data_IF_534542347503
#
_entry.id   IF_534542347503
#
_cell.length_a   1.000
_cell.length_b   1.000
_cell.length_c   1.000
_cell.angle_alpha   90.00
_cell.angle_beta   90.00
_cell.angle_gamma   90.00
#
_symmetry.space_group_name_H-M   'P 1'
#
loop_
_entity.id
_entity.type
_entity.pdbx_description
1 polymer ?
#
# COMPACT_ATOMS: atom_id res chain seq x y z
N UNK A 1 30.93 -17.97 -34.65
CA UNK A 1 30.95 -16.79 -33.03
C UNK A 1 32.23 -16.86 -32.35
N UNK A 2 33.09 -15.67 -32.27
CA UNK A 2 34.14 -15.59 -30.92
C UNK A 2 33.68 -16.27 -29.61
N UNK A 3 34.34 -17.09 -28.86
CA UNK A 3 33.91 -17.25 -27.35
C UNK A 3 34.61 -15.68 -26.64
N UNK A 4 35.05 -14.94 -27.00
CA UNK A 4 34.80 -13.78 -26.70
C UNK A 4 33.90 -13.08 -26.38
N UNK A 5 33.42 -12.66 -28.22
CA UNK A 5 32.03 -11.92 -27.81
C UNK A 5 30.87 -12.28 -27.34
N UNK A 6 30.60 -13.98 -27.35
CA UNK A 6 29.86 -14.44 -26.93
C UNK A 6 29.97 -14.19 -24.82
N UNK A 7 31.31 -14.23 -24.42
CA UNK A 7 31.85 -13.86 -23.31
C UNK A 7 31.01 -12.34 -22.36
N UNK A 8 30.88 -11.63 -23.72
CA UNK A 8 30.88 -10.05 -23.15
C UNK A 8 29.60 -9.80 -23.35
N UNK A 9 28.36 -11.12 -24.22
CA UNK A 9 27.33 -10.52 -24.53
C UNK A 9 26.87 -11.04 -23.10
N UNK A 10 26.90 -11.91 -22.64
CA UNK A 10 26.70 -12.51 -21.37
C UNK A 10 26.55 -11.77 -20.50
N UNK A 11 28.00 -10.98 -20.30
CA UNK A 11 28.24 -10.25 -18.87
C UNK A 11 27.14 -8.64 -19.34
N UNK A 12 27.36 -8.37 -20.84
CA UNK A 12 25.98 -7.07 -20.38
C UNK A 12 24.73 -7.83 -20.19
N UNK A 13 23.75 -9.16 -21.05
CA UNK A 13 23.06 -9.36 -20.75
C UNK A 13 22.64 -9.48 -18.68
N UNK A 14 23.54 -10.14 -18.15
CA UNK A 14 23.79 -10.19 -16.49
C UNK A 14 24.09 -8.84 -16.41
N UNK A 15 24.53 -8.05 -16.69
CA UNK A 15 24.61 -6.34 -15.85
C UNK A 15 23.28 -5.67 -16.00
N UNK A 16 22.74 -5.81 -17.19
CA UNK A 16 21.39 -4.94 -18.00
C UNK A 16 20.42 -5.44 -16.48
N UNK A 17 19.76 -7.15 -16.99
CA UNK A 17 18.43 -7.65 -15.47
C UNK A 17 19.20 -7.49 -14.92
N UNK A 18 20.31 -7.49 -13.69
CA UNK A 18 20.64 -6.73 -12.61
C UNK A 18 20.13 -5.77 -12.26
N UNK A 19 20.70 -4.85 -13.37
CA UNK A 19 20.04 -3.20 -13.37
C UNK A 19 19.02 -3.04 -13.45
N UNK A 20 18.19 -4.09 -13.95
CA UNK A 20 16.40 -3.49 -14.04
C UNK A 20 15.98 -4.41 -13.03
N UNK A 21 16.26 -5.31 -12.58
CA UNK A 21 16.03 -6.05 -10.99
C UNK A 21 16.27 -5.15 -10.01
N UNK A 22 17.37 -4.39 -10.26
CA UNK A 22 17.69 -2.96 -8.69
C UNK A 22 16.69 -1.90 -8.69
N UNK A 23 16.52 -1.70 -9.64
CA UNK A 23 15.91 -0.45 -10.49
C UNK A 23 14.12 -0.62 -9.55
N UNK A 24 13.67 -2.13 -10.43
CA UNK A 24 12.34 -2.27 -9.77
C UNK A 24 12.03 -2.53 -8.54
N UNK A 25 13.41 -3.01 -7.45
CA UNK A 25 13.19 -3.40 -6.20
C UNK A 25 13.24 -1.62 -5.83
N UNK A 26 13.86 -1.04 -6.13
CA UNK A 26 13.74 0.54 -5.90
C UNK A 26 12.54 1.16 -5.81
N UNK A 27 11.66 0.88 -6.70
CA UNK A 27 10.18 1.41 -6.64
C UNK A 27 9.05 0.53 -6.64
N UNK A 28 9.51 -0.46 -5.12
CA UNK A 28 8.45 -1.35 -4.63
C UNK A 28 8.73 -0.65 -3.31
N UNK A 29 7.65 -0.29 -2.60
CA UNK A 29 7.24 0.17 -1.09
C UNK A 29 6.95 1.40 -0.88
N UNK A 30 7.04 2.50 -2.22
CA UNK A 30 7.31 3.83 -1.98
C UNK A 30 6.07 4.09 -2.10
N UNK A 31 6.01 5.61 -0.75
CA UNK A 31 4.33 6.08 -1.39
C UNK A 31 4.36 7.08 -2.34
N UNK A 32 3.06 6.35 -3.37
CA UNK A 32 2.99 7.38 -4.30
C UNK A 32 1.49 8.42 -3.70
N UNK A 33 2.09 9.65 -3.64
CA UNK A 33 0.34 10.69 -3.84
C UNK A 33 -0.76 10.36 -4.91
N UNK A 34 -1.96 9.74 -4.50
CA UNK A 34 -3.01 9.53 -5.42
C UNK A 34 -3.55 11.38 -5.38
N UNK A 35 -3.94 11.14 -6.73
CA UNK A 35 -4.53 12.67 -7.00
C UNK A 35 -6.38 11.79 -6.25
N UNK A 36 -6.36 13.27 -5.58
CA UNK A 36 -7.92 13.46 -5.04
C UNK A 36 -9.48 12.83 -5.43
N UNK A 37 -8.64 12.59 -6.53
CA UNK A 37 -10.38 12.79 -7.48
C UNK A 37 -10.41 11.35 -7.77
N UNK A 38 -10.41 10.23 -7.05
CA UNK A 38 -11.01 9.09 -6.72
C UNK A 38 -12.02 9.64 -5.46
N UNK A 39 -13.22 8.36 -5.94
CA UNK A 39 -14.12 8.47 -5.30
C UNK A 39 -13.67 7.88 -3.96
N UNK A 40 -14.63 8.36 -3.05
CA UNK A 40 -14.46 8.14 -1.32
C UNK A 40 -14.68 6.29 -1.41
N UNK A 41 -13.52 5.83 -0.53
CA UNK A 41 -13.89 4.41 -0.36
C UNK A 41 -14.97 3.86 0.34
N UNK A 42 -15.92 3.00 0.43
CA UNK A 42 -17.14 3.04 1.68
C UNK A 42 -16.45 1.54 2.18
N UNK A 43 -17.71 1.95 3.61
CA UNK A 43 -17.34 0.35 4.43
C UNK A 43 -17.90 -0.46 3.55
N UNK A 44 -19.13 -0.51 2.79
CA UNK A 44 -20.10 -1.40 2.38
C UNK A 44 -19.28 -1.90 1.08
N UNK A 45 -18.81 -1.30 -0.11
CA UNK A 45 -17.93 -1.70 -1.00
C UNK A 45 -16.79 -2.75 -0.40
N UNK A 46 -16.60 -2.40 0.55
CA UNK A 46 -15.69 -3.24 0.94
C UNK A 46 -16.39 -4.76 1.88
N UNK A 47 -17.72 -4.47 2.04
CA UNK A 47 -18.09 -5.43 2.81
C UNK A 47 -17.58 -5.60 4.51
N UNK A 48 -17.63 -4.27 4.95
CA UNK A 48 -17.38 -4.50 6.45
C UNK A 48 -18.40 -3.42 7.25
N UNK A 49 -19.22 -3.66 8.24
CA UNK A 49 -19.86 -3.54 8.48
C UNK A 49 -19.97 -2.13 9.36
N UNK A 50 -21.24 -1.20 9.08
CA UNK A 50 -21.10 0.20 9.10
C UNK A 50 -21.50 0.45 10.54
N UNK A 51 -21.83 -0.41 10.95
CA UNK A 51 -22.24 -0.18 12.62
C UNK A 51 -21.00 -0.37 13.40
N UNK A 52 -19.39 -0.57 13.55
CA UNK A 52 -19.34 -0.99 14.44
C UNK A 52 -18.50 0.59 15.06
N UNK A 53 -18.99 0.19 16.36
CA UNK A 53 -18.18 0.77 17.49
C UNK A 53 -17.02 0.37 17.90
N UNK A 54 -15.97 0.78 17.75
CA UNK A 54 -15.28 1.68 16.95
C UNK A 54 -15.46 1.90 15.62
N UNK A 55 -15.82 3.06 15.13
CA UNK A 55 -15.38 2.71 13.60
C UNK A 55 -14.68 2.24 12.88
N UNK A 56 -14.98 1.19 11.52
CA UNK A 56 -13.70 0.74 10.62
C UNK A 56 -12.92 1.31 10.30
N UNK A 57 -13.61 2.68 10.51
CA UNK A 57 -12.34 3.56 9.63
C UNK A 57 -11.30 4.80 10.79
N UNK A 58 -10.33 5.15 10.08
CA UNK A 58 -9.81 5.36 11.21
C UNK A 58 -10.36 7.28 11.57
N UNK A 59 -10.52 7.92 12.65
CA UNK A 59 -11.01 9.43 12.78
C UNK A 59 -9.95 10.29 12.10
N UNK A 60 -8.57 10.17 11.93
CA UNK A 60 -7.44 10.94 11.22
C UNK A 60 -7.12 10.53 10.16
N UNK A 61 -7.08 9.00 9.79
CA UNK A 61 -6.46 8.45 8.87
C UNK A 61 -6.44 6.60 8.51
N UNK A 62 -6.98 5.74 7.84
CA UNK A 62 -7.03 4.40 7.68
C UNK A 62 -6.36 3.99 6.80
N UNK A 63 -5.17 3.06 6.99
CA UNK A 63 -4.27 2.25 6.41
C UNK A 63 -4.78 0.75 5.83
N UNK A 64 -5.57 0.87 4.41
CA UNK A 64 -6.36 -0.08 4.58
C UNK A 64 -5.50 -1.15 3.36
N UNK A 65 -5.14 -2.36 3.49
CA UNK A 65 -4.37 -3.57 3.22
C UNK A 65 -5.10 -4.05 2.35
N UNK A 66 -4.96 -4.23 0.80
CA UNK A 66 -5.03 -5.37 0.34
C UNK A 66 -4.35 -7.11 0.24
N UNK A 67 -5.11 -8.17 0.73
CA UNK A 67 -4.00 -8.96 1.03
C UNK A 67 -4.75 -10.51 0.51
N UNK A 68 -3.86 -11.43 0.06
CA UNK A 68 -4.42 -12.82 -0.20
C UNK A 68 -4.27 -13.76 0.40
N UNK A 69 -5.08 -14.66 0.52
CA UNK A 69 -4.13 -16.02 1.33
C UNK A 69 -3.22 -16.66 0.87
N UNK A 70 -2.80 -16.33 -0.18
CA UNK A 70 -0.94 -17.22 -0.86
C UNK A 70 -0.28 -15.92 -0.46
N UNK A 71 -0.47 -14.88 -0.08
CA UNK A 71 0.34 -14.02 0.20
C UNK A 71 1.62 -13.67 1.06
N UNK A 72 2.80 -14.34 1.11
CA UNK A 72 3.46 -14.73 2.44
C UNK A 72 4.01 -13.14 2.73
N UNK A 73 4.31 -12.32 1.99
CA UNK A 73 4.39 -10.75 2.85
C UNK A 73 3.32 -10.32 3.62
N UNK A 74 2.14 -10.36 2.90
CA UNK A 74 1.05 -9.72 4.15
C UNK A 74 0.86 -9.98 5.11
N UNK A 75 0.84 -10.73 5.94
CA UNK A 75 1.10 -11.19 7.29
C UNK A 75 1.98 -10.33 7.88
N UNK A 76 3.44 -10.05 7.34
CA UNK A 76 4.50 -9.13 8.12
C UNK A 76 3.88 -8.00 7.68
N UNK A 77 3.54 -7.28 6.69
CA UNK A 77 3.02 -6.38 6.47
C UNK A 77 1.61 -5.90 7.17
N UNK A 78 0.70 -6.24 7.78
CA UNK A 78 -0.25 -6.18 8.68
C UNK A 78 0.18 -6.22 9.56
N UNK A 79 1.07 -6.50 10.79
CA UNK A 79 1.63 -6.50 11.36
C UNK A 79 2.58 -5.13 11.77
N UNK A 80 3.32 -4.49 10.72
CA UNK A 80 3.71 -3.75 10.24
C UNK A 80 2.70 -2.27 10.20
N UNK A 81 2.04 -2.54 9.72
CA UNK A 81 0.29 -1.66 9.29
C UNK A 81 -0.19 -1.34 10.82
N UNK A 82 -0.28 -2.41 11.57
CA UNK A 82 -0.91 -2.37 12.79
C UNK A 82 0.29 -1.35 14.08
N UNK A 83 0.98 -1.98 13.38
CA UNK A 83 2.43 -1.07 14.78
C UNK A 83 2.03 0.46 14.90
N UNK A 84 2.07 1.06 13.26
CA UNK A 84 2.24 2.03 12.47
C UNK A 84 0.59 2.62 13.13
N UNK A 85 -0.17 2.21 12.88
CA UNK A 85 -1.82 2.62 13.29
C UNK A 85 -1.83 3.03 14.86
N UNK A 86 -1.30 1.99 15.41
CA UNK A 86 -1.43 1.83 17.30
C UNK A 86 -0.49 3.17 17.88
N UNK A 87 0.67 3.61 17.28
CA UNK A 87 1.28 4.54 17.33
C UNK A 87 1.01 6.04 17.51
N UNK A 88 -0.38 5.87 16.73
CA UNK A 88 -0.75 7.47 15.79
C UNK A 88 -2.40 7.40 16.74
N UNK A 89 -3.40 8.25 17.39
CA UNK A 89 -4.12 8.44 18.09
C UNK A 89 -5.17 9.31 16.68
N UNK A 90 -6.00 8.12 16.44
CA UNK A 90 -7.17 8.35 14.91
C UNK A 90 -6.53 7.88 13.93
N UNK A 91 -5.46 6.87 13.67
CA UNK A 91 -5.20 6.22 12.93
C UNK A 91 -6.14 4.69 12.96
N UNK A 92 -6.15 3.86 11.75
CA UNK A 92 -6.64 2.67 12.11
C UNK A 92 -5.99 1.68 10.81
N UNK A 93 -5.49 0.35 11.22
CA UNK A 93 -5.12 -0.17 9.96
C UNK A 93 -6.55 -0.87 9.70
N UNK A 94 -7.04 -1.74 8.14
CA UNK A 94 -7.80 -2.12 8.49
C UNK A 94 -7.52 -3.40 7.02
N UNK A 95 -7.47 -4.71 7.06
CA UNK A 95 -7.45 -5.70 6.23
C UNK A 95 -8.27 -6.03 5.33
N UNK A 96 -8.38 -6.47 4.25
CA UNK A 96 -9.43 -6.84 2.88
C UNK A 96 -8.82 -8.08 2.12
N UNK A 97 -9.49 -9.02 2.56
CA UNK A 97 -8.85 -10.17 1.75
C UNK A 97 -9.49 -9.99 0.42
N UNK A 98 -8.78 -10.41 -0.46
CA UNK A 98 -9.00 -10.17 -1.98
C UNK A 98 -9.13 -11.75 -2.52
N UNK A 99 -8.48 -13.05 -1.69
CA UNK A 99 -8.74 -14.11 -2.94
C UNK A 99 -9.87 -14.28 -3.21
N UNK A 100 -11.13 -13.99 -3.02
CA UNK A 100 -12.32 -14.06 -3.92
C UNK A 100 -13.13 -13.04 -4.11
N UNK A 101 -12.65 -11.89 -4.13
CA UNK A 101 -12.98 -10.54 -4.42
C UNK A 101 -12.60 -9.86 -5.40
N UNK A 102 -12.39 -10.74 -6.45
CA UNK A 102 -11.80 -9.76 -7.96
C UNK A 102 -12.46 -8.88 -8.14
N UNK A 103 -13.62 -8.01 -7.92
CA UNK A 103 -14.12 -6.99 -7.91
C UNK A 103 -13.97 -6.27 -7.67
N UNK A 104 -12.93 -6.24 -6.63
CA UNK A 104 -12.57 -5.12 -5.46
C UNK A 104 -10.83 -4.92 -6.14
N UNK A 105 -10.47 -6.11 -6.72
CA UNK A 105 -9.11 -5.85 -7.62
C UNK A 105 -9.13 -5.03 -7.97
N UNK A 106 -10.14 -5.70 -9.28
CA UNK A 106 -10.19 -4.43 -10.48
C UNK A 106 -10.78 -2.80 -9.79
N UNK A 107 -11.86 -2.60 -9.02
CA UNK A 107 -12.00 -1.80 -8.69
C UNK A 107 -11.29 -0.72 -8.62
N UNK A 108 -10.01 -1.10 -6.93
CA UNK A 108 -8.77 -0.61 -6.91
C UNK A 108 -7.69 -0.69 -7.39
N UNK A 109 -8.14 -1.23 -8.42
CA UNK A 109 -6.63 -1.08 -9.13
C UNK A 109 -5.44 -2.12 -8.49
N UNK A 110 -6.22 -3.53 -7.85
CA UNK A 110 -4.75 -3.79 -7.44
C UNK A 110 -4.13 -5.18 -8.14
N UNK A 111 -2.84 -4.77 -8.22
CA UNK A 111 -2.13 -5.42 -9.47
C UNK A 111 -1.31 -6.62 -9.03
N UNK A 112 -0.69 -6.83 -7.95
CA UNK A 112 0.09 -7.34 -6.36
C UNK A 112 -1.01 -6.98 -4.88
N UNK A 113 -0.65 -8.43 -4.15
CA UNK A 113 -0.34 -8.27 -3.07
C UNK A 113 0.66 -8.33 -2.04
N UNK A 114 1.01 -7.60 -1.06
CA UNK A 114 0.40 -6.67 -0.09
C UNK A 114 0.15 -5.25 -0.96
N UNK A 115 -1.06 -4.45 -0.69
CA UNK A 115 -1.13 -3.36 -1.80
C UNK A 115 -1.81 -2.42 -0.33
N UNK A 116 -1.46 -1.50 -0.09
CA UNK A 116 -1.75 -0.62 1.13
C UNK A 116 -2.56 0.64 0.46
N UNK A 117 -3.30 1.12 0.78
CA UNK A 117 -3.98 2.54 0.60
C UNK A 117 -4.24 3.20 1.73
N UNK A 118 -3.81 4.38 1.40
CA UNK A 118 -3.76 5.56 2.67
C UNK A 118 -5.28 6.48 3.04
N UNK A 119 -6.31 5.84 3.10
CA UNK A 119 -7.01 6.64 3.38
C UNK A 119 -7.32 8.22 4.40
N UNK A 120 -7.90 9.30 4.28
CA UNK A 120 -8.35 10.36 4.50
C UNK A 120 -9.31 10.01 5.45
N UNK A 121 -10.00 10.63 6.68
CA UNK A 121 -11.25 10.33 7.80
C UNK A 121 -12.40 10.59 6.97
N UNK A 122 -12.67 11.35 5.19
CA UNK A 122 -13.28 11.05 4.66
C UNK A 122 -13.47 10.04 3.40
N UNK A 123 -12.45 8.83 3.89
CA UNK A 123 -12.43 7.50 3.09
C UNK A 123 -11.70 7.72 1.49
N UNK A 124 -10.90 9.21 1.64
CA UNK A 124 -10.50 9.39 0.24
C UNK A 124 -9.01 8.89 0.29
N UNK A 125 -9.01 8.16 -1.16
CA UNK A 125 -7.29 7.87 -0.99
C UNK A 125 -6.33 8.88 -1.18
N UNK A 126 -5.81 9.51 -0.52
CA UNK A 126 -4.08 10.30 -0.21
C UNK A 126 -3.08 9.73 -1.10
N UNK A 127 -2.72 8.12 -0.40
CA UNK A 127 -1.69 7.89 -1.30
C UNK A 127 -1.75 6.32 -1.62
N UNK A 128 -0.40 5.07 -2.00
CA UNK A 128 -0.95 3.99 -2.29
C UNK A 128 0.81 3.43 -2.05
N UNK A 129 0.61 2.24 -1.60
CA UNK A 129 1.78 1.70 -1.59
C UNK A 129 1.86 0.38 -1.92
N UNK A 130 2.47 -0.30 -3.78
CA UNK A 130 2.68 -1.50 -3.58
C UNK A 130 4.09 -2.12 -3.10
N UNK A 131 3.69 -3.29 -2.63
CA UNK A 131 4.35 -4.13 -2.05
C UNK A 131 4.36 -3.96 -0.43
N UNK A 132 5.25 -4.51 0.14
CA UNK A 132 5.79 -4.25 1.83
C UNK A 132 6.48 -2.65 1.86
N UNK A 133 5.39 -1.44 2.87
CA UNK A 133 5.43 -0.08 2.74
C UNK A 133 7.43 -0.18 3.64
N UNK A 134 7.87 0.79 2.87
CA UNK A 134 8.86 2.19 4.09
C UNK A 134 8.74 2.60 4.76
N UNK A 135 7.95 2.06 6.15
CA UNK A 135 8.23 2.59 7.52
C UNK A 135 8.44 3.88 7.48
N UNK A 136 9.64 4.35 7.15
CA UNK A 136 10.02 6.23 7.26
C UNK A 136 8.84 6.93 6.58
N UNK A 137 9.11 6.45 4.98
CA UNK A 137 7.97 7.12 3.98
C UNK A 137 6.23 7.24 4.47
N UNK A 138 5.87 5.64 5.25
CA UNK A 138 4.76 5.65 5.67
C UNK A 138 4.74 6.89 6.43
N UNK A 139 4.99 7.12 7.69
CA UNK A 139 5.12 7.74 8.53
C UNK A 139 5.05 8.98 8.52
N UNK A 140 6.38 9.80 7.75
CA UNK A 140 6.27 11.15 7.39
C UNK A 140 4.51 11.50 6.24
N UNK A 141 4.30 10.66 5.63
CA UNK A 141 3.28 10.58 4.91
C UNK A 141 1.79 11.24 5.55
N UNK A 142 2.14 10.02 7.15
CA UNK A 142 0.84 9.95 7.60
C UNK A 142 0.97 11.64 8.90
N UNK A 143 2.21 12.11 8.96
CA UNK A 143 2.76 13.30 9.75
C UNK A 143 1.81 14.19 9.09
N UNK A 144 1.78 14.19 7.62
CA UNK A 144 1.28 15.24 7.13
C UNK A 144 -0.59 15.16 7.23
N UNK A 145 -0.73 14.37 6.80
CA UNK A 145 -2.34 13.92 7.05
C UNK A 145 -2.63 14.18 8.53
N UNK A 146 -2.18 13.90 9.46
CA UNK A 146 -2.44 13.81 10.82
C UNK A 146 -2.44 15.45 11.09
N UNK A 147 -1.38 16.17 10.67
CA UNK A 147 -1.33 17.66 10.35
C UNK A 147 -2.79 18.56 10.18
N UNK A 148 -2.48 18.09 8.86
CA UNK A 148 -3.96 18.79 7.99
C UNK A 148 -5.03 18.68 8.90
N UNK A 149 -5.29 17.42 9.57
CA UNK A 149 -6.57 17.09 10.21
C UNK A 149 -6.59 18.05 11.69
N UNK A 150 -5.66 18.55 12.09
CA UNK A 150 -5.56 19.14 13.49
C UNK A 150 -5.41 20.79 12.94
N UNK A 151 -5.17 20.96 11.77
CA UNK A 151 -4.87 22.65 11.27
C UNK A 151 -6.27 23.08 11.06
N UNK A 152 -7.64 22.20 10.99
CA UNK A 152 -8.96 22.34 10.76
C UNK A 152 -9.86 22.20 11.84
N UNK A 153 -9.35 22.18 13.05
CA UNK A 153 -10.27 21.87 14.10
C UNK A 153 -10.60 23.26 15.21
#
# INVERSE_FOLDING_TARGET
MNPASALLVLVLLVALTTALGLLWRRRQGRVTSASATADAVTLAELGLPSSDSPPAFGAAATLLQFSTEFCARCPGTSTLLRQVADAREGVRHVDVDLTHRADLARRFNVLQTPTTLVLDRAGRVRARVGGVPNRAALHAHLDDLVRDVQEYR
#
